data_IF_713548580721
#
_entry.id   IF_713548580721
#
_cell.length_a   1.000
_cell.length_b   1.000
_cell.length_c   1.000
_cell.angle_alpha   90.00
_cell.angle_beta   90.00
_cell.angle_gamma   90.00
#
_symmetry.space_group_name_H-M   'P 1'
#
loop_
_entity.id
_entity.type
_entity.pdbx_description
1 polymer ?
#
# COMPACT_ATOMS: atom_id res chain seq x y z
N UNK A 1 -23.82 -29.76 -9.20
CA UNK A 1 -23.16 -28.58 -9.68
C UNK A 1 -22.46 -28.26 -8.54
N UNK A 2 -20.93 -28.32 -9.00
CA UNK A 2 -20.58 -28.24 -8.19
C UNK A 2 -20.11 -26.05 -7.44
N UNK A 3 -20.03 -25.97 -6.37
CA UNK A 3 -20.46 -24.68 -5.94
C UNK A 3 -18.61 -24.64 -6.04
N UNK A 4 -18.71 -23.15 -7.02
CA UNK A 4 -17.53 -22.95 -7.34
C UNK A 4 -16.72 -22.43 -5.30
N UNK A 5 -15.20 -23.03 -5.74
CA UNK A 5 -14.88 -22.99 -4.27
C UNK A 5 -14.83 -21.43 -4.05
N UNK A 6 -15.38 -20.67 -2.88
CA UNK A 6 -15.32 -19.58 -2.38
C UNK A 6 -13.36 -19.62 -1.99
N UNK A 7 -13.20 -18.51 -3.14
CA UNK A 7 -12.02 -18.21 -3.07
C UNK A 7 -11.99 -17.10 -2.28
N UNK A 8 -11.19 -17.40 -0.90
CA UNK A 8 -10.22 -16.41 -0.27
C UNK A 8 -10.37 -14.91 -0.54
N UNK A 9 -11.67 -13.85 -0.18
CA UNK A 9 -10.81 -12.34 -0.58
C UNK A 9 -9.53 -11.75 0.05
N UNK A 10 -9.52 -12.33 0.98
CA UNK A 10 -8.31 -12.30 1.65
C UNK A 10 -7.10 -12.30 1.08
N UNK A 11 -6.86 -13.36 0.20
CA UNK A 11 -5.84 -13.32 -0.85
C UNK A 11 -6.05 -12.66 -2.16
N UNK A 12 -4.35 -11.70 -2.30
CA UNK A 12 -4.89 -11.64 -3.75
C UNK A 12 -4.26 -12.31 -4.93
N UNK A 13 -5.88 -12.30 -5.32
CA UNK A 13 -5.94 -13.06 -7.41
C UNK A 13 -4.83 -12.52 -8.42
N UNK A 14 -4.89 -11.24 -8.27
CA UNK A 14 -4.49 -10.74 -9.53
C UNK A 14 -3.03 -10.33 -9.25
N UNK A 15 -1.91 -10.10 -10.49
CA UNK A 15 -0.91 -9.66 -10.45
C UNK A 15 -0.81 -8.28 -9.98
N UNK A 16 -1.76 -7.27 -10.15
CA UNK A 16 -1.69 -6.07 -9.47
C UNK A 16 -2.34 -5.95 -7.82
N UNK A 17 -3.01 -7.15 -7.76
CA UNK A 17 -3.34 -7.10 -5.89
C UNK A 17 -2.02 -7.47 -5.51
N UNK A 18 -1.45 -8.20 -5.85
CA UNK A 18 -0.03 -8.99 -5.40
C UNK A 18 1.17 -7.54 -5.04
N UNK A 19 0.81 -7.40 -6.00
CA UNK A 19 1.59 -5.90 -6.36
C UNK A 19 1.64 -4.44 -5.44
N UNK A 20 0.31 -4.70 -5.33
CA UNK A 20 -0.35 -3.59 -4.31
C UNK A 20 -0.11 -3.87 -2.51
N UNK A 21 0.16 -5.62 -2.45
CA UNK A 21 0.26 -6.06 -1.10
C UNK A 21 1.61 -5.67 -1.03
N UNK A 22 2.16 -6.17 -2.08
CA UNK A 22 3.86 -5.77 -1.61
C UNK A 22 4.23 -3.87 -1.37
N UNK A 23 3.78 -3.33 -2.17
CA UNK A 23 3.49 -1.80 -1.80
C UNK A 23 3.07 -1.58 -0.84
N UNK A 24 1.99 -2.26 0.23
CA UNK A 24 1.65 -1.63 0.97
C UNK A 24 2.49 -2.38 2.49
N UNK A 25 3.03 -3.34 2.30
CA UNK A 25 3.76 -3.89 3.52
C UNK A 25 5.05 -3.30 3.41
N UNK A 26 6.26 -2.81 1.89
CA UNK A 26 6.80 -1.68 2.26
C UNK A 26 6.64 -0.56 2.69
N UNK A 27 6.01 0.38 2.40
CA UNK A 27 5.32 1.26 3.20
C UNK A 27 4.83 1.35 4.46
N UNK A 28 4.07 0.28 4.76
CA UNK A 28 4.13 0.23 6.31
C UNK A 28 6.04 -0.19 6.94
N UNK A 29 6.71 -1.00 6.92
CA UNK A 29 7.96 -1.30 6.95
C UNK A 29 8.62 0.01 6.74
N UNK A 30 8.65 0.82 6.11
CA UNK A 30 9.12 2.40 6.32
C UNK A 30 8.69 3.11 7.31
N UNK A 31 7.38 3.15 7.67
CA UNK A 31 6.93 4.15 8.31
C UNK A 31 7.19 3.25 9.69
N UNK A 32 7.43 2.09 10.08
CA UNK A 32 7.34 1.29 11.15
C UNK A 32 9.13 1.61 11.71
N UNK A 33 10.22 1.70 10.66
CA UNK A 33 11.37 1.60 10.73
C UNK A 33 11.74 2.89 10.96
N UNK A 34 10.56 4.36 10.59
CA UNK A 34 10.93 6.05 10.85
C UNK A 34 10.71 5.80 12.56
N UNK A 35 10.08 4.83 13.20
CA UNK A 35 9.69 5.41 14.98
C UNK A 35 10.83 4.54 15.48
N UNK A 36 11.80 3.82 15.00
CA UNK A 36 12.84 3.69 16.01
C UNK A 36 14.53 4.37 15.48
N UNK A 37 14.59 4.02 14.17
CA UNK A 37 15.85 4.84 13.27
C UNK A 37 15.68 5.85 13.48
N UNK A 38 14.57 6.87 12.89
CA UNK A 38 14.56 8.33 12.62
C UNK A 38 14.37 9.22 13.74
N UNK A 39 14.18 8.60 15.01
CA UNK A 39 13.27 8.85 16.07
C UNK A 39 14.51 9.79 16.86
N UNK A 40 15.14 10.66 16.32
CA UNK A 40 15.92 11.34 16.26
C UNK A 40 15.99 12.91 17.10
N UNK A 41 16.58 14.10 17.74
CA UNK A 41 16.11 14.94 17.61
C UNK A 41 16.39 16.26 16.70
N UNK A 42 16.43 15.72 15.49
CA UNK A 42 17.26 16.60 14.18
C UNK A 42 16.01 17.17 13.83
N UNK A 43 15.62 18.53 13.58
CA UNK A 43 14.69 19.20 13.02
C UNK A 43 14.64 19.03 11.40
N UNK A 44 13.60 18.90 10.44
CA UNK A 44 13.61 19.04 9.35
C UNK A 44 12.94 20.15 8.98
N UNK A 45 12.79 21.40 8.20
CA UNK A 45 11.84 22.31 8.17
C UNK A 45 10.99 22.87 9.35
N UNK A 46 11.59 22.76 10.21
CA UNK A 46 11.03 23.30 11.70
C UNK A 46 9.99 22.07 12.45
N UNK A 47 9.97 21.10 11.84
CA UNK A 47 9.77 19.67 12.46
C UNK A 47 10.51 18.50 12.90
N UNK A 48 10.09 17.58 13.42
CA UNK A 48 10.93 16.57 14.36
C UNK A 48 11.16 15.71 12.81
N UNK A 49 12.26 15.26 12.46
CA UNK A 49 12.30 14.13 11.37
C UNK A 49 11.38 12.69 11.60
N UNK A 50 11.05 12.47 12.41
CA UNK A 50 10.30 11.36 12.56
C UNK A 50 8.84 11.47 11.83
N UNK A 51 8.55 13.11 12.22
CA UNK A 51 7.09 13.73 11.59
C UNK A 51 7.41 13.85 9.90
N UNK A 52 8.05 14.00 9.40
CA UNK A 52 8.48 14.62 8.10
C UNK A 52 8.82 13.26 7.47
N UNK A 53 9.11 11.89 7.82
CA UNK A 53 9.39 11.11 7.71
C UNK A 53 7.74 10.15 7.49
N UNK A 54 7.33 9.99 8.23
CA UNK A 54 5.98 9.17 8.73
C UNK A 54 4.84 9.97 7.56
N UNK A 55 4.67 11.37 7.57
CA UNK A 55 4.20 12.10 6.43
C UNK A 55 4.49 11.73 5.26
N UNK A 56 6.02 11.81 4.91
CA UNK A 56 6.27 11.15 3.72
C UNK A 56 5.80 9.73 2.79
N UNK A 57 6.31 8.95 4.00
CA UNK A 57 6.03 7.76 3.57
C UNK A 57 4.34 7.65 3.55
N UNK A 58 3.40 8.07 4.53
CA UNK A 58 1.85 8.21 4.64
C UNK A 58 1.55 8.54 3.11
N UNK A 59 1.95 9.21 2.47
CA UNK A 59 1.74 10.06 1.36
C UNK A 59 1.89 9.63 0.29
N UNK A 60 3.35 8.92 -0.11
CA UNK A 60 3.81 7.96 -0.71
C UNK A 60 2.47 6.75 -1.07
N UNK A 61 2.55 6.14 0.36
CA UNK A 61 1.55 5.18 0.79
C UNK A 61 -0.25 5.32 -0.59
N UNK A 62 -0.67 6.38 0.17
CA UNK A 62 -1.98 7.30 -0.18
C UNK A 62 -1.67 6.88 -1.63
N UNK A 63 -0.95 7.67 -2.47
CA UNK A 63 -0.33 7.48 -3.93
C UNK A 63 -0.73 6.25 -4.65
N UNK A 64 0.50 5.54 -3.83
CA UNK A 64 0.39 3.79 -4.30
C UNK A 64 -1.47 3.15 -4.39
N UNK A 65 -2.26 3.42 -3.34
CA UNK A 65 -3.48 3.23 -2.77
C UNK A 65 -4.21 3.39 -3.95
N UNK A 66 -4.38 4.87 -4.52
CA UNK A 66 -5.05 5.25 -5.53
C UNK A 66 -4.31 4.72 -7.16
N UNK A 67 -3.36 4.89 -7.47
CA UNK A 67 -2.88 4.06 -8.63
C UNK A 67 -3.23 2.96 -9.09
N UNK A 68 -2.63 1.82 -7.80
CA UNK A 68 -3.07 0.40 -7.72
C UNK A 68 -4.58 0.09 -7.58
N UNK A 69 -4.99 1.06 -6.96
CA UNK A 69 -6.39 0.57 -6.36
C UNK A 69 -7.52 1.17 -8.40
N UNK A 70 -6.93 2.13 -8.68
CA UNK A 70 -7.42 2.33 -10.45
C UNK A 70 -6.99 1.48 -11.48
N UNK A 71 -6.10 0.84 -11.02
CA UNK A 71 -5.61 -0.08 -12.10
C UNK A 71 -6.35 -1.41 -11.70
N UNK A 72 -6.60 -1.82 -10.65
CA UNK A 72 -7.15 -3.09 -10.20
C UNK A 72 -8.77 -3.22 -10.49
N UNK A 73 -8.79 -1.87 -10.52
CA UNK A 73 -10.56 -1.69 -10.60
C UNK A 73 -10.63 -1.82 -12.64
N UNK A 74 -9.90 -1.19 -13.12
CA UNK A 74 -9.75 -1.13 -14.73
C UNK A 74 -9.81 -2.97 -15.21
N UNK A 75 -8.90 -3.67 -14.52
CA UNK A 75 -9.01 -5.12 -14.61
C UNK A 75 -10.42 -6.03 -14.59
N UNK A 76 -10.72 -5.43 -13.03
CA UNK A 76 -11.84 -6.04 -12.82
C UNK A 76 -13.12 -5.96 -13.68
N UNK A 77 -13.54 -4.58 -14.39
CA UNK A 77 -14.06 -4.30 -15.01
C UNK A 77 -13.84 -4.46 -16.23
N UNK A 78 -12.45 -5.51 -17.13
CA UNK A 78 -12.41 -5.69 -18.35
C UNK A 78 -13.11 -7.26 -18.26
N UNK A 79 -12.38 -7.55 -17.12
CA UNK A 79 -13.03 -9.54 -16.88
C UNK A 79 -14.61 -9.72 -16.68
N UNK A 80 -15.57 -8.50 -16.62
CA UNK A 80 -16.62 -8.66 -16.24
C UNK A 80 -17.15 -8.36 -17.34
N UNK A 81 -16.52 -8.00 -18.65
CA UNK A 81 -17.17 -7.46 -20.02
C UNK A 81 -16.78 -8.90 -21.15
N UNK A 82 -15.99 -9.50 -20.41
CA UNK A 82 -16.10 -11.17 -21.31
C UNK A 82 -16.89 -12.47 -20.56
#
# INVERSE_FOLDING_TARGET
>A
MAEPARQNHLIPQTAWQKIYLAWFLFCFLMVWFGTWAVNEPVAVLGMPIVYVWCSGWGLAWLFGCLYFGLRIEAEREASRGE
#
